data_IF_323743413915
#
_entry.id   IF_323743413915
#
_cell.length_a   1.000
_cell.length_b   1.000
_cell.length_c   1.000
_cell.angle_alpha   90.00
_cell.angle_beta   90.00
_cell.angle_gamma   90.00
#
_symmetry.space_group_name_H-M   'P 1'
#
loop_
_entity.id
_entity.type
_entity.pdbx_description
1 polymer ?
#
# COMPACT_ATOMS: atom_id res chain seq x y z
N UNK A 1 35.64 -4.12 -5.46
CA UNK A 1 34.34 -4.37 -6.39
C UNK A 1 34.29 -5.86 -6.39
N UNK A 2 35.49 -6.05 -7.26
CA UNK A 2 36.08 -7.48 -8.11
C UNK A 2 35.96 -8.83 -6.76
N UNK A 3 36.32 -8.49 -5.76
CA UNK A 3 36.73 -9.45 -4.59
C UNK A 3 35.08 -9.88 -3.55
N UNK A 4 34.07 -8.91 -4.14
CA UNK A 4 32.83 -9.38 -3.71
C UNK A 4 31.79 -10.21 -4.60
N UNK A 5 32.16 -10.29 -6.13
CA UNK A 5 31.81 -11.01 -6.73
C UNK A 5 32.08 -12.53 -6.45
N UNK A 6 33.60 -12.21 -6.15
CA UNK A 6 34.43 -14.05 -6.39
C UNK A 6 33.75 -14.78 -4.80
N UNK A 7 33.61 -14.12 -4.02
CA UNK A 7 32.99 -14.25 -2.40
C UNK A 7 32.10 -14.83 -2.76
N UNK A 8 31.15 -14.31 -3.51
CA UNK A 8 29.19 -14.83 -4.18
C UNK A 8 29.50 -15.89 -4.73
N UNK A 9 30.25 -15.87 -6.03
CA UNK A 9 30.01 -16.91 -7.00
C UNK A 9 30.63 -18.30 -6.10
N UNK A 10 31.84 -17.97 -5.55
CA UNK A 10 32.86 -19.16 -4.47
C UNK A 10 31.42 -20.10 -3.67
N UNK A 11 30.44 -19.36 -3.36
CA UNK A 11 29.57 -19.67 -2.20
C UNK A 11 28.31 -20.19 -3.51
N UNK A 12 27.81 -19.67 -3.80
CA UNK A 12 27.20 -20.10 -5.40
C UNK A 12 27.31 -21.86 -5.53
N UNK A 13 29.21 -21.44 -6.06
CA UNK A 13 29.59 -22.96 -6.77
C UNK A 13 29.73 -24.14 -5.60
N UNK A 14 29.87 -23.61 -4.77
CA UNK A 14 30.26 -24.72 -3.79
C UNK A 14 28.72 -25.57 -3.29
N UNK A 15 27.74 -24.88 -3.11
CA UNK A 15 26.62 -25.32 -2.50
C UNK A 15 25.49 -25.77 -3.69
N UNK A 16 25.62 -25.22 -5.00
CA UNK A 16 24.87 -25.55 -6.10
C UNK A 16 25.20 -27.40 -6.40
N UNK A 17 23.63 -27.67 -6.36
CA UNK A 17 23.33 -29.24 -6.56
C UNK A 17 23.32 -29.28 -8.03
N UNK A 18 23.88 -29.54 -8.58
CA UNK A 18 23.73 -29.87 -10.56
C UNK A 18 22.39 -31.12 -10.08
N UNK A 19 21.39 -30.18 -10.73
CA UNK A 19 20.09 -31.03 -11.26
C UNK A 19 18.69 -31.15 -9.50
N UNK A 20 19.06 -30.11 -8.35
CA UNK A 20 18.50 -29.99 -8.12
C UNK A 20 16.86 -29.00 -8.12
N UNK A 21 17.29 -28.28 -9.20
CA UNK A 21 16.11 -27.05 -10.04
C UNK A 21 15.85 -27.63 -11.17
N UNK A 22 14.54 -28.74 -10.58
CA UNK A 22 13.74 -28.91 -12.33
C UNK A 22 12.69 -27.91 -12.40
N UNK A 23 12.79 -27.46 -13.35
CA UNK A 23 11.65 -25.98 -13.37
C UNK A 23 10.24 -27.39 -13.86
N UNK A 24 10.25 -27.96 -14.75
CA UNK A 24 9.58 -28.62 -15.42
C UNK A 24 8.74 -29.82 -13.95
N UNK A 25 9.48 -29.82 -13.43
CA UNK A 25 8.89 -30.92 -12.28
C UNK A 25 7.98 -29.78 -11.48
N UNK A 26 8.68 -28.67 -11.06
CA UNK A 26 7.96 -27.40 -10.49
C UNK A 26 6.59 -27.30 -10.90
N UNK A 27 6.69 -26.75 -12.38
CA UNK A 27 5.50 -26.13 -12.72
C UNK A 27 4.22 -27.44 -13.05
N UNK A 28 4.66 -28.78 -12.38
CA UNK A 28 3.77 -30.15 -12.87
C UNK A 28 2.85 -30.11 -11.44
N UNK A 29 3.23 -29.57 -10.45
CA UNK A 29 2.76 -29.70 -8.72
C UNK A 29 1.99 -28.43 -8.60
N UNK A 30 2.08 -27.51 -9.38
CA UNK A 30 0.79 -26.52 -8.86
C UNK A 30 -0.60 -26.78 -9.94
N UNK A 31 -1.52 -26.34 -8.67
CA UNK A 31 -2.82 -27.33 -8.91
C UNK A 31 -3.58 -25.74 -9.61
N UNK A 32 -3.80 -26.59 -10.37
CA UNK A 32 -5.15 -25.17 -11.34
C UNK A 32 -5.66 -24.65 -10.07
N UNK A 33 -5.60 -22.94 -10.30
CA UNK A 33 -6.48 -21.69 -9.71
C UNK A 33 -7.88 -22.37 -9.95
N UNK A 34 -8.55 -22.98 -8.65
CA UNK A 34 -10.41 -23.36 -8.88
C UNK A 34 -10.79 -21.82 -9.24
N UNK A 35 -11.20 -21.40 -10.10
CA UNK A 35 -11.82 -20.13 -10.79
C UNK A 35 -13.52 -20.39 -10.11
N UNK A 36 -13.73 -19.75 -8.75
CA UNK A 36 -14.63 -19.86 -7.86
C UNK A 36 -16.22 -18.96 -9.26
N UNK A 37 -17.02 -19.73 -9.51
CA UNK A 37 -18.04 -19.39 -10.97
C UNK A 37 -18.88 -18.13 -10.00
N UNK A 38 -19.22 -17.08 -10.50
CA UNK A 38 -20.41 -15.35 -10.43
C UNK A 38 -20.70 -15.87 -10.03
N UNK A 39 -21.80 -17.50 -9.58
CA UNK A 39 -23.44 -17.70 -9.06
C UNK A 39 -23.35 -17.83 -7.80
N UNK A 40 -22.06 -17.58 -7.16
CA UNK A 40 -21.64 -18.02 -5.58
C UNK A 40 -21.64 -16.21 -4.98
N UNK A 41 -20.98 -15.31 -5.95
CA UNK A 41 -21.50 -13.79 -5.60
C UNK A 41 -22.65 -13.17 -5.20
N UNK A 42 -23.75 -13.91 -5.66
CA UNK A 42 -25.23 -13.28 -5.32
C UNK A 42 -25.76 -13.45 -4.03
N UNK A 43 -25.65 -14.69 -3.88
CA UNK A 43 -26.66 -15.07 -2.45
C UNK A 43 -26.08 -14.13 -1.19
N UNK A 44 -24.84 -13.08 -1.33
CA UNK A 44 -24.56 -12.62 -0.28
C UNK A 44 -25.42 -10.97 -0.39
N UNK A 45 -25.46 -10.82 -0.88
CA UNK A 45 -26.18 -9.17 -1.38
C UNK A 45 -27.57 -8.67 -0.93
N UNK A 46 -28.72 -10.08 -1.24
CA UNK A 46 -29.48 -9.32 -0.78
C UNK A 46 -29.70 -9.57 0.92
N UNK A 47 -28.86 -10.07 1.96
CA UNK A 47 -28.69 -10.49 2.94
C UNK A 47 -28.37 -8.96 3.59
N UNK A 48 -27.35 -8.24 2.89
CA UNK A 48 -26.73 -7.10 3.32
C UNK A 48 -27.81 -5.70 3.04
N UNK A 49 -29.12 -5.83 2.14
CA UNK A 49 -30.13 -5.27 1.69
C UNK A 49 -31.25 -5.19 2.68
N UNK A 50 -31.38 -6.54 3.78
CA UNK A 50 -32.05 -6.38 4.13
C UNK A 50 -31.75 -6.04 5.60
N UNK A 51 -30.51 -5.96 5.87
CA UNK A 51 -29.78 -5.45 6.94
C UNK A 51 -29.97 -3.82 7.27
N UNK A 52 -29.89 -3.38 5.76
CA UNK A 52 -29.99 -2.17 5.58
C UNK A 52 -31.05 -1.37 6.11
N UNK A 53 -32.41 -1.84 5.16
CA UNK A 53 -33.65 -1.04 5.52
C UNK A 53 -33.67 -1.61 6.77
N UNK A 54 -33.95 -2.83 7.75
CA UNK A 54 -33.60 -2.45 8.67
C UNK A 54 -33.01 -2.01 9.82
N UNK A 55 -31.98 -1.56 9.77
CA UNK A 55 -31.34 -0.39 10.37
C UNK A 55 -31.77 0.98 10.06
N UNK A 56 -32.08 1.20 9.03
CA UNK A 56 -32.80 2.62 8.77
C UNK A 56 -34.14 2.81 9.31
N UNK A 57 -34.78 1.47 9.48
CA UNK A 57 -36.31 1.47 10.05
C UNK A 57 -36.12 1.74 11.38
N UNK A 58 -35.67 0.81 12.24
CA UNK A 58 -34.92 1.21 13.45
C UNK A 58 -34.23 2.71 13.98
N UNK A 59 -33.55 3.14 12.91
CA UNK A 59 -33.15 4.67 13.20
C UNK A 59 -33.78 5.65 12.95
N UNK A 60 -35.03 5.45 12.02
CA UNK A 60 -36.10 6.73 11.68
C UNK A 60 -37.18 6.45 13.43
N UNK A 61 -37.29 5.72 13.94
CA UNK A 61 -38.22 4.95 15.07
C UNK A 61 -37.88 5.69 16.21
N UNK A 62 -36.39 5.27 16.39
CA UNK A 62 -35.56 6.18 17.64
C UNK A 62 -35.49 7.72 16.68
N UNK A 63 -35.62 8.46 17.12
CA UNK A 63 -35.36 10.30 16.85
C UNK A 63 -33.87 10.33 17.06
N UNK A 64 -32.71 9.89 16.09
CA UNK A 64 -31.55 10.18 16.16
C UNK A 64 -31.28 10.43 14.74
N UNK A 65 -31.72 11.88 14.41
CA UNK A 65 -31.52 12.21 13.05
C UNK A 65 -30.62 13.64 13.74
N UNK A 66 -29.23 13.08 13.20
CA UNK A 66 -28.13 14.37 13.14
C UNK A 66 -28.27 14.88 12.39
N UNK A 67 -28.86 16.72 12.64
CA UNK A 67 -28.76 17.41 11.56
C UNK A 67 -27.42 18.12 11.43
N UNK A 68 -27.18 18.57 9.83
CA UNK A 68 -26.03 19.15 9.22
C UNK A 68 -25.56 20.57 10.05
N UNK A 69 -24.84 20.67 11.13
CA UNK A 69 -25.09 22.32 11.50
C UNK A 69 -23.08 22.04 11.58
N UNK A 70 -22.76 23.32 10.04
CA UNK A 70 -21.26 24.15 9.87
C UNK A 70 -20.69 23.85 11.61
N UNK A 71 -19.79 23.17 11.52
CA UNK A 71 -18.20 23.50 12.57
C UNK A 71 -18.32 23.61 14.06
N UNK A 72 -19.04 21.77 14.69
CA UNK A 72 -17.97 21.98 15.88
C UNK A 72 -17.93 20.35 16.25
N UNK A 73 -16.62 19.85 16.82
CA UNK A 73 -16.03 18.59 17.22
C UNK A 73 -17.21 18.17 17.90
N UNK A 74 -17.22 16.66 17.35
CA UNK A 74 -17.53 15.44 17.73
C UNK A 74 -16.82 14.51 18.35
N UNK A 75 -16.24 14.26 19.26
CA UNK A 75 -14.94 13.03 19.66
C UNK A 75 -15.76 11.18 19.48
N UNK A 76 -15.25 10.69 18.65
CA UNK A 76 -15.02 9.74 18.54
C UNK A 76 -14.19 8.97 19.63
N UNK A 77 -15.07 7.66 20.55
CA UNK A 77 -14.25 7.29 21.21
C UNK A 77 -12.47 6.86 21.56
N UNK A 78 -12.02 7.51 22.03
CA UNK A 78 -10.48 7.32 21.78
C UNK A 78 -10.32 5.82 22.31
N UNK A 79 -10.11 5.12 21.37
CA UNK A 79 -9.21 4.32 21.69
C UNK A 79 -7.90 4.75 21.66
N UNK A 80 -6.75 4.34 22.57
CA UNK A 80 -5.63 4.76 22.84
C UNK A 80 -4.96 4.27 21.48
N UNK A 81 -5.00 5.08 20.41
CA UNK A 81 -4.70 4.82 18.82
C UNK A 81 -3.08 4.65 18.66
N UNK A 82 -2.15 3.53 19.09
CA UNK A 82 -0.86 3.67 18.23
C UNK A 82 -1.07 4.03 16.86
N UNK A 83 -0.08 4.71 16.78
CA UNK A 83 -0.20 5.81 15.56
C UNK A 83 -0.61 4.27 14.13
N UNK A 84 -1.52 4.89 13.75
CA UNK A 84 -2.56 3.76 12.32
C UNK A 84 -1.49 4.32 11.19
N UNK A 85 -0.53 3.49 10.96
CA UNK A 85 0.26 3.08 9.62
C UNK A 85 -0.53 3.59 8.27
N UNK A 86 0.24 4.74 7.95
CA UNK A 86 -0.59 5.63 6.92
C UNK A 86 -0.51 4.66 5.48
N UNK A 87 -0.89 4.32 4.73
CA UNK A 87 -0.60 3.22 3.75
C UNK A 87 -0.74 4.17 2.39
N UNK A 88 0.03 4.47 1.73
CA UNK A 88 0.79 4.99 0.54
C UNK A 88 0.61 3.80 -0.87
N UNK A 89 -0.47 4.13 -1.91
CA UNK A 89 -0.20 3.45 -3.21
C UNK A 89 -0.19 3.90 -4.47
N UNK A 90 0.70 3.99 -5.15
CA UNK A 90 1.13 4.57 -6.40
C UNK A 90 1.12 3.68 -7.47
N UNK A 91 0.38 3.73 -8.51
CA UNK A 91 0.35 3.17 -9.74
C UNK A 91 0.89 4.39 -10.74
N UNK A 92 2.10 3.39 -11.39
CA UNK A 92 2.77 4.15 -12.75
C UNK A 92 2.29 6.15 -12.48
N UNK A 93 2.54 6.23 -11.02
CA UNK A 93 2.68 7.18 -10.89
C UNK A 93 3.85 8.71 -11.13
N UNK A 94 3.95 9.49 -12.00
CA UNK A 94 5.00 10.28 -12.02
C UNK A 94 5.49 11.16 -10.92
N UNK A 95 6.89 11.50 -10.97
CA UNK A 95 7.79 11.84 -9.45
C UNK A 95 7.05 12.85 -8.82
N UNK A 96 6.99 13.94 -9.68
CA UNK A 96 6.06 15.38 -9.05
C UNK A 96 5.10 15.15 -8.84
N UNK A 97 4.21 14.63 -8.91
CA UNK A 97 3.16 14.22 -8.58
C UNK A 97 2.87 13.71 -6.90
N UNK A 98 4.20 12.57 -7.14
CA UNK A 98 4.59 11.71 -5.60
C UNK A 98 5.04 12.40 -4.05
N UNK A 99 5.92 13.28 -5.09
CA UNK A 99 6.11 14.49 -4.44
C UNK A 99 5.43 15.42 -3.51
N UNK A 100 4.18 16.03 -4.29
CA UNK A 100 2.97 16.94 -4.14
C UNK A 100 1.79 15.91 -2.95
N UNK A 101 2.11 14.55 -3.45
CA UNK A 101 1.23 13.93 -2.26
C UNK A 101 2.19 13.72 -0.65
N UNK A 102 3.22 13.30 -0.79
CA UNK A 102 3.67 13.31 0.38
C UNK A 102 4.14 14.69 0.82
N UNK A 103 4.41 15.93 -0.06
CA UNK A 103 4.93 17.29 0.99
C UNK A 103 3.70 17.88 1.40
N UNK A 104 2.43 17.78 0.83
CA UNK A 104 1.04 17.93 1.05
C UNK A 104 0.94 17.04 2.68
N UNK A 105 1.28 15.68 2.97
CA UNK A 105 0.99 15.07 3.67
C UNK A 105 2.16 15.06 5.16
N UNK A 106 3.25 15.35 4.75
CA UNK A 106 4.50 15.75 6.20
C UNK A 106 4.35 16.91 5.68
N UNK A 107 3.61 18.28 5.16
CA UNK A 107 3.85 19.85 5.32
C UNK A 107 5.32 20.17 4.85
N UNK A 108 5.89 20.15 3.82
CA UNK A 108 7.11 19.69 3.83
C UNK A 108 7.00 20.12 1.84
N UNK A 109 7.84 20.97 1.49
CA UNK A 109 8.15 21.06 0.00
C UNK A 109 9.18 20.25 -0.24
N UNK A 110 8.58 19.04 -1.40
CA UNK A 110 10.12 18.40 -1.95
C UNK A 110 10.00 18.69 -3.37
N UNK A 111 11.25 18.16 -3.83
CA UNK A 111 11.69 18.30 -5.48
C UNK A 111 12.68 17.51 -5.54
N UNK A 112 12.72 16.83 -6.82
CA UNK A 112 14.00 15.95 -6.84
C UNK A 112 14.96 16.65 -8.31
N UNK A 113 16.19 16.15 -8.50
CA UNK A 113 16.49 16.37 -9.92
C UNK A 113 16.07 15.67 -11.14
N UNK A 114 15.65 14.76 -11.27
CA UNK A 114 14.85 13.96 -12.00
C UNK A 114 13.41 13.77 -12.09
N UNK A 115 12.78 14.39 -12.67
CA UNK A 115 11.47 14.11 -12.60
C UNK A 115 10.73 13.47 -13.60
N UNK A 116 11.44 12.72 -14.67
CA UNK A 116 10.84 11.92 -15.57
C UNK A 116 10.69 10.54 -15.36
N UNK A 117 10.62 9.98 -14.21
CA UNK A 117 10.61 8.57 -13.58
C UNK A 117 9.21 8.80 -12.63
N UNK A 118 8.67 7.19 -12.90
CA UNK A 118 7.67 6.81 -12.48
C UNK A 118 7.41 6.23 -11.22
N UNK A 119 6.64 5.96 -10.19
CA UNK A 119 6.62 5.17 -9.08
C UNK A 119 5.72 4.19 -8.94
N UNK A 120 5.79 2.75 -9.08
CA UNK A 120 4.47 2.21 -8.29
C UNK A 120 4.93 1.39 -7.12
N UNK A 121 4.65 1.58 -6.76
CA UNK A 121 4.84 0.89 -5.13
C UNK A 121 3.75 1.02 -3.79
N UNK A 122 3.24 0.30 -2.90
CA UNK A 122 2.27 0.24 -2.02
C UNK A 122 3.38 0.01 -0.69
N UNK A 123 3.03 1.03 -0.11
CA UNK A 123 3.78 1.35 1.20
C UNK A 123 3.37 1.94 2.18
N UNK A 124 3.23 1.17 3.92
CA UNK A 124 3.05 2.34 4.96
C UNK A 124 4.38 3.08 5.29
N UNK A 125 3.63 4.01 6.10
CA UNK A 125 4.82 5.10 5.98
C UNK A 125 4.25 6.14 7.38
N UNK A 126 5.17 5.70 8.68
CA UNK A 126 5.10 6.96 9.23
C UNK A 126 6.50 7.86 9.27
N UNK A 127 7.43 7.43 8.86
CA UNK A 127 8.78 7.91 9.02
C UNK A 127 9.28 8.68 7.52
N UNK A 128 9.11 9.81 7.04
CA UNK A 128 9.22 11.11 6.09
C UNK A 128 10.79 10.31 5.24
N UNK A 129 11.62 10.79 5.88
CA UNK A 129 13.16 10.57 6.12
C UNK A 129 13.30 8.89 4.80
N UNK A 130 12.65 7.99 6.11
CA UNK A 130 12.91 6.43 5.45
C UNK A 130 12.31 6.60 3.98
N UNK A 131 11.11 7.59 3.85
CA UNK A 131 10.06 7.21 2.33
C UNK A 131 10.99 8.07 1.64
N UNK A 132 11.76 9.44 1.58
CA UNK A 132 12.26 9.78 0.54
C UNK A 132 13.84 8.89 0.70
N UNK A 133 14.33 8.45 1.44
CA UNK A 133 15.50 7.03 0.94
C UNK A 133 14.99 6.23 0.05
N UNK A 134 14.22 5.64 0.49
CA UNK A 134 13.28 4.46 -0.42
C UNK A 134 13.55 4.84 -1.52
N UNK A 135 12.76 5.86 -1.74
CA UNK A 135 12.02 6.54 -3.46
C UNK A 135 13.57 6.81 -3.67
N UNK A 136 14.51 7.91 -2.92
CA UNK A 136 15.85 7.90 -4.04
C UNK A 136 16.90 6.78 -4.80
N UNK A 137 16.61 5.87 -3.35
CA UNK A 137 17.49 4.29 -3.77
C UNK A 137 16.55 3.63 -5.33
N UNK A 138 15.20 3.41 -5.22
CA UNK A 138 14.36 2.88 -6.03
C UNK A 138 14.63 3.38 -7.24
N UNK A 139 14.44 4.92 -7.01
CA UNK A 139 14.31 5.53 -8.64
C UNK A 139 16.01 6.20 -8.78
N UNK A 140 16.93 6.54 -8.29
CA UNK A 140 18.11 6.56 -8.46
C UNK A 140 17.88 8.15 -8.68
N UNK A 141 17.67 8.48 -7.84
CA UNK A 141 17.10 10.42 -7.50
C UNK A 141 17.91 10.78 -6.67
N UNK A 142 18.01 12.40 -6.43
CA UNK A 142 18.00 13.15 -5.42
C UNK A 142 16.64 14.03 -5.16
N UNK A 143 16.25 13.92 -3.88
CA UNK A 143 15.16 14.56 -3.32
C UNK A 143 15.83 15.35 -2.14
N UNK A 144 15.42 16.66 -2.38
CA UNK A 144 15.58 17.76 -1.77
C UNK A 144 14.42 18.34 -1.12
N UNK A 145 14.85 18.33 0.61
CA UNK A 145 13.71 18.81 1.73
C UNK A 145 13.79 20.48 1.21
N UNK A 146 12.73 20.99 1.17
CA UNK A 146 12.71 22.71 1.51
C UNK A 146 11.77 22.65 2.81
N UNK A 147 12.06 22.93 4.23
CA UNK A 147 10.97 23.06 5.07
C UNK A 147 10.41 24.78 5.19
N UNK A 148 9.94 24.83 5.35
CA UNK A 148 8.88 26.27 4.91
C UNK A 148 9.21 27.57 5.98
#
# INVERSE_FOLDING_TARGET
MKEIKDKSLKFVLRHYQTGKFDTRQAIRNVSPVKVIPLWRKVAVAASFTLLLLVGAYAAYTTGVLPHPTDGAKVVQPSTITAPQPRHFHFDNTPLPEVLKVLGKHYHVKLTADDTSKHLTADFDSDNLEQTIEMIEHVLDVKITITRK
#
